data_IF_980766848011
#
_entry.id   IF_980766848011
#
_cell.length_a   1.000
_cell.length_b   1.000
_cell.length_c   1.000
_cell.angle_alpha   90.00
_cell.angle_beta   90.00
_cell.angle_gamma   90.00
#
_symmetry.space_group_name_H-M   'P 1'
#
loop_
_entity.id
_entity.type
_entity.pdbx_description
1 polymer ?
#
# COMPACT_ATOMS: atom_id res chain seq x y z
N UNK A 1 20.89 -41.38 -34.25
CA UNK A 1 19.47 -41.59 -34.39
C UNK A 1 18.59 -42.27 -33.49
N UNK A 2 18.35 -42.16 -32.66
CA UNK A 2 17.27 -40.78 -32.24
C UNK A 2 17.64 -40.43 -30.49
N UNK A 3 17.13 -38.78 -30.26
CA UNK A 3 17.33 -38.28 -29.49
C UNK A 3 15.66 -38.24 -29.34
N UNK A 4 15.37 -38.51 -27.66
CA UNK A 4 14.00 -37.85 -27.21
C UNK A 4 13.97 -38.90 -25.41
N UNK A 5 14.99 -37.88 -24.97
CA UNK A 5 14.50 -37.35 -23.63
C UNK A 5 14.20 -36.83 -23.04
N UNK A 6 12.56 -37.11 -23.03
CA UNK A 6 11.74 -35.53 -22.61
C UNK A 6 12.08 -35.42 -21.02
N UNK A 7 12.89 -33.74 -21.13
CA UNK A 7 13.04 -33.33 -19.60
C UNK A 7 10.76 -33.11 -19.10
N UNK A 8 11.11 -33.80 -18.14
CA UNK A 8 9.57 -33.73 -17.43
C UNK A 8 10.32 -32.27 -16.33
N UNK A 9 9.12 -31.43 -16.67
CA UNK A 9 9.67 -29.89 -15.89
C UNK A 9 9.13 -30.65 -14.53
N UNK A 10 9.20 -29.90 -13.76
CA UNK A 10 9.28 -30.43 -12.24
C UNK A 10 7.89 -30.30 -11.97
N UNK A 11 6.91 -30.60 -11.15
CA UNK A 11 5.61 -30.37 -10.61
C UNK A 11 5.58 -29.08 -10.15
N UNK A 12 4.26 -28.42 -10.53
CA UNK A 12 4.05 -27.34 -9.80
C UNK A 12 3.76 -26.91 -8.22
N UNK A 13 3.76 -28.53 -7.83
CA UNK A 13 3.53 -28.84 -6.49
C UNK A 13 4.67 -28.03 -5.29
N UNK A 14 6.28 -28.38 -6.08
CA UNK A 14 7.20 -28.34 -5.04
C UNK A 14 7.85 -26.63 -5.04
N UNK A 15 6.95 -25.57 -5.38
CA UNK A 15 7.09 -24.14 -5.01
C UNK A 15 6.25 -23.65 -3.72
N UNK A 16 7.39 -22.87 -2.81
CA UNK A 16 7.26 -22.16 -1.98
C UNK A 16 5.58 -21.56 -1.81
N UNK A 17 4.78 -22.12 -0.87
CA UNK A 17 3.21 -21.20 -1.21
C UNK A 17 3.04 -19.87 -1.67
N UNK A 18 3.91 -19.48 -1.26
CA UNK A 18 4.12 -17.56 -2.07
C UNK A 18 4.02 -17.88 -3.59
N UNK A 19 4.67 -18.66 -4.17
CA UNK A 19 4.12 -18.38 -5.68
C UNK A 19 3.31 -19.68 -6.32
N UNK A 20 2.21 -20.21 -4.96
CA UNK A 20 1.42 -20.69 -5.42
C UNK A 20 0.33 -19.65 -5.94
N UNK A 21 -0.54 -19.72 -6.93
CA UNK A 21 -2.39 -18.73 -7.12
C UNK A 21 -2.86 -19.03 -6.07
N UNK A 22 -2.73 -18.60 -4.91
CA UNK A 22 -4.19 -18.42 -4.04
C UNK A 22 -5.31 -18.59 -4.84
N UNK A 23 -6.39 -19.69 -4.71
CA UNK A 23 -7.92 -19.00 -5.38
C UNK A 23 -8.16 -18.27 -4.43
N UNK A 24 -7.90 -16.77 -5.02
CA UNK A 24 -8.65 -15.31 -4.65
C UNK A 24 -10.37 -15.99 -4.64
N UNK A 25 -10.86 -16.61 -3.56
CA UNK A 25 -12.02 -16.07 -3.35
C UNK A 25 -12.98 -14.67 -3.80
N UNK A 26 -13.94 -14.67 -4.51
CA UNK A 26 -13.89 -13.44 -5.47
C UNK A 26 -14.45 -12.26 -4.88
N UNK A 27 -13.63 -11.72 -4.39
CA UNK A 27 -13.03 -10.38 -3.82
C UNK A 27 -13.37 -9.68 -5.28
N UNK A 28 -14.10 -8.57 -4.78
CA UNK A 28 -14.47 -8.11 -6.38
C UNK A 28 -12.92 -7.14 -6.60
N UNK A 29 -12.62 -7.61 -7.88
CA UNK A 29 -11.26 -6.68 -7.90
C UNK A 29 -11.45 -5.35 -8.89
N UNK A 30 -10.75 -3.90 -8.80
CA UNK A 30 -11.50 -3.00 -9.26
C UNK A 30 -10.57 -2.81 -10.58
N UNK A 31 -11.44 -3.73 -11.63
CA UNK A 31 -11.55 -3.81 -12.78
C UNK A 31 -12.23 -3.05 -13.68
N UNK A 32 -11.67 -1.92 -14.12
CA UNK A 32 -12.24 -1.38 -14.98
C UNK A 32 -12.40 0.05 -14.48
N UNK A 33 -12.46 1.76 -14.75
CA UNK A 33 -12.70 3.10 -14.50
C UNK A 33 -14.42 2.94 -13.97
N UNK A 34 -14.58 3.43 -12.91
CA UNK A 34 -16.80 3.35 -12.58
C UNK A 34 -17.35 3.39 -13.30
N UNK A 35 -18.72 2.78 -13.45
CA UNK A 35 -19.62 3.42 -14.21
C UNK A 35 -20.02 4.91 -14.04
N UNK A 36 -20.77 5.39 -14.76
CA UNK A 36 -20.77 7.16 -14.31
C UNK A 36 -22.31 6.69 -13.38
N UNK A 37 -22.83 6.26 -13.47
CA UNK A 37 -24.29 5.49 -12.57
C UNK A 37 -24.08 5.00 -11.34
N UNK A 38 -23.10 5.18 -10.30
CA UNK A 38 -22.93 5.04 -8.94
C UNK A 38 -23.33 5.40 -7.92
N UNK A 39 -24.68 5.05 -7.28
CA UNK A 39 -25.37 5.64 -6.28
C UNK A 39 -24.61 5.21 -4.93
N UNK A 40 -23.52 4.38 -4.80
CA UNK A 40 -23.40 4.16 -3.53
C UNK A 40 -21.57 3.22 -3.58
N UNK A 41 -20.99 3.65 -2.83
CA UNK A 41 -19.29 2.89 -2.93
C UNK A 41 -19.44 1.50 -3.04
N UNK A 42 -18.81 0.76 -4.02
CA UNK A 42 -18.91 -1.31 -3.15
C UNK A 42 -18.26 -1.17 -1.78
N UNK A 43 -18.93 -2.21 -1.53
CA UNK A 43 -18.32 -2.67 0.36
C UNK A 43 -17.27 -4.10 0.03
N UNK A 44 -16.31 -3.78 0.68
CA UNK A 44 -15.03 -4.79 0.75
C UNK A 44 -15.49 -5.38 2.33
N UNK A 45 -15.33 -7.00 2.49
CA UNK A 45 -15.37 -7.50 3.88
C UNK A 45 -14.32 -6.94 4.05
N UNK A 46 -13.59 -7.13 5.44
CA UNK A 46 -12.66 -6.03 6.37
C UNK A 46 -12.37 -7.37 7.19
N UNK A 47 -11.01 -7.92 6.65
CA UNK A 47 -10.59 -8.71 7.82
C UNK A 47 -10.50 -8.63 9.25
N UNK A 48 -10.86 -8.89 10.05
CA UNK A 48 -10.57 -8.36 11.66
C UNK A 48 -9.37 -8.45 12.03
N UNK A 49 -8.57 -9.20 11.42
CA UNK A 49 -6.93 -8.80 11.40
C UNK A 49 -6.97 -7.04 11.75
N UNK A 50 -7.22 -6.46 10.64
CA UNK A 50 -6.82 -5.16 11.06
C UNK A 50 -6.82 -4.45 12.59
N UNK A 51 -7.70 -4.91 12.82
CA UNK A 51 -8.39 -4.17 14.56
C UNK A 51 -6.65 -4.50 15.01
N UNK A 52 -6.02 -5.14 14.74
CA UNK A 52 -5.12 -5.53 15.86
C UNK A 52 -3.78 -5.00 15.41
N UNK A 53 -3.77 -4.62 14.09
CA UNK A 53 -2.42 -3.76 13.68
C UNK A 53 -2.52 -2.36 14.70
N UNK A 54 -1.23 -2.00 13.98
CA UNK A 54 -1.01 -0.89 14.86
C UNK A 54 -1.40 0.70 14.77
N UNK A 55 -2.29 0.56 13.54
CA UNK A 55 -3.35 1.39 12.80
C UNK A 55 -4.56 1.20 13.20
N UNK A 56 -5.30 -0.07 13.45
CA UNK A 56 -6.53 -0.54 14.20
C UNK A 56 -6.39 0.08 15.70
N UNK A 57 -5.51 -0.67 16.26
CA UNK A 57 -5.44 -0.24 18.20
C UNK A 57 -5.48 1.29 18.16
N UNK A 58 -4.44 2.30 17.45
CA UNK A 58 -4.78 3.88 17.60
C UNK A 58 -5.39 4.28 17.34
N UNK A 59 -6.20 3.37 15.96
CA UNK A 59 -7.99 4.25 15.97
C UNK A 59 -9.17 4.10 17.28
N UNK A 60 -8.49 2.70 17.85
CA UNK A 60 -9.43 2.32 18.87
C UNK A 60 -9.52 3.03 19.75
N UNK A 61 -8.12 3.35 20.14
CA UNK A 61 -7.64 4.44 21.51
C UNK A 61 -8.48 5.95 21.31
N UNK A 62 -8.47 6.14 19.77
CA UNK A 62 -8.76 7.76 20.10
C UNK A 62 -10.19 7.59 19.38
N UNK A 63 -11.09 6.16 18.90
CA UNK A 63 -12.69 6.67 18.60
C UNK A 63 -13.61 7.26 19.00
N UNK A 64 -13.72 7.41 20.52
CA UNK A 64 -14.24 8.25 21.43
C UNK A 64 -14.22 9.73 21.61
N UNK A 65 -13.00 10.59 21.23
CA UNK A 65 -12.73 11.65 20.95
C UNK A 65 -13.50 11.92 19.37
N UNK A 66 -12.64 11.20 18.25
CA UNK A 66 -13.30 11.37 17.21
C UNK A 66 -14.93 11.52 17.13
N UNK A 67 -15.50 10.09 17.93
CA UNK A 67 -17.11 10.53 17.74
C UNK A 67 -17.80 11.90 18.68
N UNK A 68 -16.78 11.86 19.54
CA UNK A 68 -17.98 13.74 20.11
C UNK A 68 -17.18 14.46 19.06
N UNK A 69 -16.28 14.83 18.15
CA UNK A 69 -16.17 15.38 17.13
C UNK A 69 -16.82 15.72 16.25
N UNK A 70 -17.28 14.50 15.91
CA UNK A 70 -18.37 14.34 15.06
C UNK A 70 -20.15 14.50 15.27
N UNK A 71 -19.89 14.19 16.35
CA UNK A 71 -21.72 14.47 16.81
C UNK A 71 -21.48 15.85 17.19
N UNK A 72 -20.75 16.73 17.68
CA UNK A 72 -20.61 18.00 18.08
C UNK A 72 -20.66 19.34 17.15
N UNK A 73 -20.43 18.46 15.84
CA UNK A 73 -20.08 19.24 14.61
C UNK A 73 -21.14 18.52 13.97
N UNK A 74 -22.49 17.68 13.73
CA UNK A 74 -22.94 17.07 12.89
C UNK A 74 -22.53 16.48 11.28
N UNK A 75 -21.57 15.90 11.61
CA UNK A 75 -20.62 15.53 10.68
C UNK A 75 -20.49 13.64 10.57
N UNK A 76 -20.63 12.94 9.63
CA UNK A 76 -20.39 12.04 9.72
C UNK A 76 -18.81 11.91 9.30
N UNK A 77 -17.64 10.83 10.53
CA UNK A 77 -16.29 11.06 10.02
C UNK A 77 -16.03 9.44 9.74
N UNK A 78 -14.97 9.50 8.94
CA UNK A 78 -14.11 8.09 8.37
C UNK A 78 -13.09 8.30 8.49
N UNK A 79 -12.11 6.90 8.74
CA UNK A 79 -10.67 6.48 8.11
C UNK A 79 -10.67 5.38 7.68
N UNK A 80 -10.11 5.06 6.94
CA UNK A 80 -9.53 4.57 5.34
C UNK A 80 -8.35 3.43 5.68
N UNK A 81 -8.19 2.63 5.02
CA UNK A 81 -6.86 2.43 5.18
C UNK A 81 -5.95 2.86 3.55
N UNK A 82 -5.17 2.39 3.30
CA UNK A 82 -4.30 2.98 2.40
C UNK A 82 -4.66 2.87 0.85
N UNK A 83 -5.88 2.04 0.94
CA UNK A 83 -6.08 1.90 -0.55
C UNK A 83 -7.74 2.65 -0.74
N UNK A 84 -8.55 3.18 0.20
CA UNK A 84 -9.43 4.16 0.14
C UNK A 84 -10.68 3.24 0.81
N UNK A 85 -10.79 2.51 1.67
CA UNK A 85 -11.77 1.43 2.29
C UNK A 85 -11.24 1.78 3.62
N UNK A 86 -13.11 2.09 4.05
CA UNK A 86 -13.22 2.83 5.48
C UNK A 86 -13.16 1.57 6.22
N UNK A 87 -12.47 1.85 7.05
CA UNK A 87 -11.88 1.20 8.43
C UNK A 87 -12.61 1.14 9.62
N UNK A 88 -12.89 2.20 10.12
CA UNK A 88 -13.60 3.08 10.82
C UNK A 88 -14.43 3.96 10.45
N UNK A 89 -15.59 3.75 10.97
CA UNK A 89 -16.86 5.34 10.64
C UNK A 89 -17.51 5.89 12.27
N UNK A 90 -17.83 6.64 11.83
CA UNK A 90 -19.09 7.38 12.91
C UNK A 90 -19.90 8.04 12.33
N UNK A 91 -21.54 8.24 12.28
CA UNK A 91 -22.03 9.58 11.92
C UNK A 91 -23.11 10.11 12.56
N UNK A 92 -22.85 11.24 13.03
CA UNK A 92 -24.07 11.74 13.68
C UNK A 92 -25.46 12.28 13.24
N UNK A 93 -26.25 12.00 14.28
CA UNK A 93 -27.76 11.69 13.97
C UNK A 93 -28.13 12.15 12.59
N UNK A 94 -28.02 13.46 11.61
CA UNK A 94 -28.69 14.14 10.89
C UNK A 94 -27.78 13.40 9.47
N UNK A 95 -26.53 12.69 9.61
CA UNK A 95 -25.73 12.67 8.82
C UNK A 95 -26.06 10.84 8.55
N UNK A 96 -26.52 10.27 9.76
CA UNK A 96 -26.77 8.39 9.74
C UNK A 96 -27.45 7.92 8.53
N UNK A 97 -28.68 8.43 8.07
CA UNK A 97 -29.22 7.92 7.02
C UNK A 97 -28.41 8.09 5.63
N UNK A 98 -27.97 9.63 5.67
CA UNK A 98 -27.39 9.94 4.05
C UNK A 98 -26.28 8.88 3.83
N UNK A 99 -25.49 8.97 5.28
CA UNK A 99 -24.30 7.80 5.27
C UNK A 99 -24.41 6.44 4.93
N UNK A 100 -25.10 5.59 5.61
CA UNK A 100 -25.58 4.54 5.19
C UNK A 100 -26.16 4.18 3.57
N UNK A 101 -26.67 5.75 3.27
CA UNK A 101 -27.28 4.89 1.59
C UNK A 101 -26.29 5.11 0.56
N UNK A 102 -24.82 5.95 0.93
CA UNK A 102 -23.84 6.08 -0.29
C UNK A 102 -22.83 4.97 0.28
N UNK A 103 -23.10 4.46 1.18
CA UNK A 103 -21.78 3.42 2.05
C UNK A 103 -20.98 4.35 2.36
N UNK A 104 -21.03 5.21 3.18
CA UNK A 104 -20.32 5.76 3.90
C UNK A 104 -19.98 4.93 5.80
N UNK A 105 -19.45 3.88 5.12
CA UNK A 105 -19.34 2.85 6.09
C UNK A 105 -18.47 2.03 6.16
N UNK A 106 -17.88 1.08 7.12
CA UNK A 106 -17.07 0.10 7.48
C UNK A 106 -16.89 -0.50 5.94
N UNK A 107 -15.57 -0.70 5.20
CA UNK A 107 -15.63 -1.81 4.10
C UNK A 107 -16.37 -0.68 3.20
N UNK A 108 -16.51 0.28 3.41
CA UNK A 108 -17.17 1.02 1.86
C UNK A 108 -15.35 1.23 0.69
N UNK A 109 -15.16 1.71 -0.28
CA UNK A 109 -14.35 1.85 -1.13
C UNK A 109 -14.70 3.30 -1.50
N UNK A 110 -14.03 4.10 -1.12
CA UNK A 110 -14.19 5.99 -1.67
C UNK A 110 -12.69 5.76 -2.75
N UNK A 111 -11.86 5.38 -2.95
CA UNK A 111 -10.77 5.75 -4.41
C UNK A 111 -11.49 6.15 -5.43
N UNK A 112 -10.69 7.20 -6.01
CA UNK A 112 -11.05 8.19 -7.52
C UNK A 112 -11.48 6.59 -8.24
N UNK A 113 -10.74 5.50 -7.99
CA UNK A 113 -11.11 4.50 -9.09
C UNK A 113 -12.32 3.66 -8.88
N UNK A 114 -13.11 3.93 -7.44
CA UNK A 114 -14.26 3.19 -7.24
C UNK A 114 -15.27 3.90 -7.33
N UNK A 115 -15.34 5.02 -7.05
CA UNK A 115 -16.31 6.03 -7.14
C UNK A 115 -16.21 7.51 -7.81
N UNK A 116 -15.06 7.52 -8.21
CA UNK A 116 -14.64 8.79 -9.13
C UNK A 116 -14.36 9.68 -8.38
N UNK A 117 -14.19 11.61 -8.55
CA UNK A 117 -13.60 12.27 -7.84
C UNK A 117 -14.83 12.72 -6.72
N UNK A 118 -13.80 12.49 -5.33
CA UNK A 118 -14.16 12.71 -4.41
C UNK A 118 -12.84 13.20 -3.19
N UNK A 119 -13.18 13.49 -1.79
CA UNK A 119 -12.04 14.02 -1.70
C UNK A 119 -11.26 13.22 -0.48
N UNK A 120 -11.55 11.90 -0.24
CA UNK A 120 -10.85 10.57 0.08
C UNK A 120 -9.80 10.49 -1.29
N UNK A 121 -10.39 10.25 -2.48
CA UNK A 121 -9.63 10.33 -3.60
C UNK A 121 -8.73 10.70 -4.17
N UNK A 122 -8.81 12.23 -3.86
CA UNK A 122 -8.37 13.21 -3.74
C UNK A 122 -6.70 13.48 -3.41
N UNK A 123 -7.43 13.50 -1.86
CA UNK A 123 -6.02 13.39 -0.78
C UNK A 123 -5.29 11.97 -0.99
N UNK A 124 -6.05 10.69 -1.45
CA UNK A 124 -5.12 9.67 -1.70
C UNK A 124 -3.99 9.82 -2.84
N UNK A 125 -4.69 10.73 -3.63
CA UNK A 125 -3.50 10.99 -5.26
C UNK A 125 -2.76 12.09 -4.75
N UNK A 126 -3.00 12.85 -3.96
CA UNK A 126 -2.26 14.27 -3.80
C UNK A 126 -1.42 14.00 -2.53
N UNK A 127 -1.74 13.17 -1.59
CA UNK A 127 -1.13 13.38 -0.22
C UNK A 127 -1.23 14.49 0.35
N UNK A 128 -2.03 15.34 0.01
CA UNK A 128 -2.43 16.57 0.93
C UNK A 128 -3.90 16.30 1.31
N UNK A 129 -4.42 17.12 2.20
CA UNK A 129 -5.28 17.84 2.65
C UNK A 129 -6.38 18.29 1.25
N UNK A 130 -7.46 17.75 1.72
CA UNK A 130 -8.00 17.94 0.39
C UNK A 130 -10.14 18.75 0.88
N UNK A 131 -10.36 19.07 0.10
CA UNK A 131 -11.61 19.42 0.31
C UNK A 131 -12.85 19.36 -1.47
N UNK A 132 -13.71 18.69 -1.06
CA UNK A 132 -14.70 18.45 -2.00
C UNK A 132 -15.84 18.70 -1.65
N UNK A 133 -16.10 20.01 -2.86
CA UNK A 133 -17.52 20.57 -2.51
C UNK A 133 -18.79 20.25 -3.51
N UNK A 134 -20.00 19.76 -3.42
CA UNK A 134 -21.18 19.48 -3.95
C UNK A 134 -20.85 18.49 -5.12
N UNK A 135 -20.84 19.49 -6.45
CA UNK A 135 -20.99 18.95 -7.03
C UNK A 135 -19.16 18.64 -8.20
N UNK A 136 -18.51 19.00 -7.05
CA UNK A 136 -17.14 18.31 -7.32
C UNK A 136 -16.93 17.06 -7.16
N UNK A 137 -17.74 16.55 -5.94
CA UNK A 137 -17.79 15.04 -6.34
C UNK A 137 -19.05 14.53 -7.61
N UNK A 138 -18.08 13.49 -7.94
CA UNK A 138 -18.32 12.64 -9.56
C UNK A 138 -19.41 11.98 -9.05
N UNK A 139 -19.63 11.15 -7.88
CA UNK A 139 -20.74 10.39 -8.04
C UNK A 139 -22.39 11.34 -6.87
N UNK A 140 -23.35 11.33 -7.83
CA UNK A 140 -24.29 11.85 -7.99
C UNK A 140 -25.46 12.35 -6.28
N UNK A 141 -25.11 10.38 -5.91
CA UNK A 141 -25.88 10.59 -4.23
C UNK A 141 -25.14 11.17 -3.11
N UNK A 142 -23.94 11.69 -3.66
CA UNK A 142 -22.99 12.85 -2.38
C UNK A 142 -22.69 14.03 -3.08
N UNK A 143 -23.56 14.77 -3.86
CA UNK A 143 -23.57 16.14 -4.56
C UNK A 143 -24.27 17.06 -3.59
N UNK A 144 -24.97 16.50 -2.87
CA UNK A 144 -25.44 17.43 -1.39
C UNK A 144 -24.54 17.59 -0.19
N UNK A 145 -23.40 17.09 -0.35
CA UNK A 145 -22.42 17.04 0.71
C UNK A 145 -21.21 18.00 0.18
N UNK A 146 -20.60 18.33 1.31
CA UNK A 146 -18.99 18.93 1.49
C UNK A 146 -18.68 17.67 2.40
N UNK A 147 -17.23 17.44 1.69
CA UNK A 147 -15.91 16.27 2.21
C UNK A 147 -14.78 17.37 2.31
N UNK A 148 -14.04 16.82 3.84
CA UNK A 148 -13.15 17.36 3.73
C UNK A 148 -12.06 15.80 4.25
N UNK A 149 -11.02 15.81 3.58
CA UNK A 149 -9.98 14.72 4.12
C UNK A 149 -8.24 15.26 4.26
N UNK A 150 -8.07 14.36 4.86
CA UNK A 150 -6.52 14.52 5.35
C UNK A 150 -6.06 13.28 5.60
N UNK A 151 -4.58 12.88 4.93
CA UNK A 151 -3.41 12.34 5.22
C UNK A 151 -3.19 12.03 6.51
N UNK A 152 -2.78 10.44 6.89
CA UNK A 152 -2.42 10.30 7.88
C UNK A 152 -1.31 9.19 7.84
N UNK A 153 0.18 10.45 7.77
CA UNK A 153 1.09 10.06 7.74
C UNK A 153 1.95 10.14 8.87
N UNK A 154 2.60 9.17 9.19
CA UNK A 154 3.76 9.45 10.26
C UNK A 154 4.72 10.37 9.83
N UNK A 155 5.02 11.28 10.48
CA UNK A 155 6.09 12.04 10.36
C UNK A 155 7.62 11.61 10.51
N UNK A 156 7.60 10.78 11.26
CA UNK A 156 9.27 10.04 11.53
C UNK A 156 9.91 8.84 10.56
N UNK A 157 8.73 8.12 10.10
CA UNK A 157 9.24 6.95 9.04
C UNK A 157 8.32 7.36 7.84
N UNK A 158 7.54 8.37 7.69
CA UNK A 158 7.26 8.51 6.33
C UNK A 158 6.15 7.36 6.04
N UNK A 159 5.71 6.71 6.71
CA UNK A 159 5.03 5.53 6.66
C UNK A 159 3.26 6.27 6.35
N UNK A 160 2.62 5.86 5.76
CA UNK A 160 1.42 6.50 5.09
C UNK A 160 0.20 4.98 5.66
N UNK A 161 -0.73 5.58 6.31
CA UNK A 161 -1.70 4.53 7.36
C UNK A 161 -2.66 4.51 6.30
N UNK A 162 -3.52 5.62 5.80
CA UNK A 162 -4.60 6.15 5.40
C UNK A 162 -4.93 7.52 5.20
N UNK A 163 -6.31 7.41 5.21
CA UNK A 163 -6.99 8.72 4.96
C UNK A 163 -7.93 9.23 6.23
N UNK A 164 -8.28 10.47 6.82
CA UNK A 164 -9.13 10.84 7.48
C UNK A 164 -10.33 11.74 6.73
N UNK A 165 -11.37 11.35 7.34
CA UNK A 165 -12.72 11.87 6.43
C UNK A 165 -13.40 12.61 7.08
N UNK A 166 -14.52 13.74 6.97
CA UNK A 166 -15.03 14.88 7.83
C UNK A 166 -15.90 15.12 6.26
N UNK A 167 -17.25 15.05 6.54
CA UNK A 167 -18.11 14.91 5.51
C UNK A 167 -19.37 15.38 6.21
N UNK A 168 -20.63 16.70 5.60
CA UNK A 168 -21.94 17.02 5.96
C UNK A 168 -22.22 17.55 5.34
N UNK A 169 -23.65 17.77 5.32
CA UNK A 169 -24.05 18.76 4.02
C UNK A 169 -23.58 20.09 4.03
N UNK A 170 -23.63 20.36 2.26
CA UNK A 170 -22.75 21.38 1.76
C UNK A 170 -23.29 22.84 2.11
N UNK A 171 -24.20 23.17 3.21
CA UNK A 171 -24.74 24.25 3.34
C UNK A 171 -24.34 24.75 4.78
N UNK A 172 -23.46 23.61 5.47
CA UNK A 172 -22.97 23.92 6.67
C UNK A 172 -21.36 24.13 6.29
N UNK A 173 -21.12 24.03 5.23
CA UNK A 173 -19.57 24.36 4.76
C UNK A 173 -19.44 25.47 5.54
N UNK A 174 -17.65 25.17 6.04
CA UNK A 174 -16.85 26.00 7.05
C UNK A 174 -15.53 26.24 6.29
N UNK A 175 -14.97 27.32 5.91
CA UNK A 175 -13.33 27.24 5.78
C UNK A 175 -12.79 26.68 6.81
N UNK A 176 -13.18 26.48 7.99
CA UNK A 176 -12.09 25.73 8.80
C UNK A 176 -12.30 24.21 8.73
N UNK A 177 -12.77 23.53 8.23
CA UNK A 177 -13.09 22.49 7.85
C UNK A 177 -11.72 21.57 7.29
N UNK A 178 -10.85 21.88 7.27
CA UNK A 178 -9.85 21.60 6.53
C UNK A 178 -9.35 21.60 8.09
N UNK A 179 -9.13 22.32 8.30
CA UNK A 179 -8.18 22.31 9.92
C UNK A 179 -8.48 21.47 11.02
N UNK A 180 -10.25 21.63 10.97
CA UNK A 180 -10.77 20.20 11.44
C UNK A 180 -10.38 18.78 10.82
N UNK A 181 -10.44 18.51 9.60
CA UNK A 181 -10.06 17.08 9.42
C UNK A 181 -8.63 16.52 9.99
N UNK A 182 -7.69 17.75 9.80
CA UNK A 182 -6.49 17.67 10.00
C UNK A 182 -5.89 17.66 11.07
N UNK A 183 -6.72 18.53 12.56
CA UNK A 183 -6.76 18.24 13.38
C UNK A 183 -6.86 16.78 14.16
N UNK A 184 -8.08 16.10 12.95
CA UNK A 184 -8.88 14.81 13.71
C UNK A 184 -7.50 13.50 13.23
N UNK A 185 -6.75 14.08 12.07
CA UNK A 185 -6.01 13.46 11.44
C UNK A 185 -4.22 13.41 12.49
N UNK A 186 -4.18 14.11 13.05
CA UNK A 186 -3.47 14.38 14.11
C UNK A 186 -3.19 13.67 15.59
N UNK A 187 -4.56 13.30 15.95
CA UNK A 187 -5.20 12.73 16.82
C UNK A 187 -4.70 11.30 17.30
N UNK A 188 -5.02 10.89 15.53
CA UNK A 188 -4.62 9.83 15.10
C UNK A 188 -3.19 9.13 14.90
N UNK A 189 -2.26 10.62 14.17
CA UNK A 189 -1.05 10.23 14.57
C UNK A 189 -0.37 10.39 15.74
N UNK A 190 -0.96 10.91 16.80
CA UNK A 190 -0.30 11.03 18.16
C UNK A 190 -0.78 9.47 18.52
N UNK A 191 -2.01 9.25 18.47
CA UNK A 191 -2.04 7.23 18.97
C UNK A 191 -1.39 6.54 18.35
N UNK A 192 -1.23 6.94 16.87
CA UNK A 192 0.09 6.17 16.76
C UNK A 192 1.13 5.81 17.26
N UNK A 193 1.96 6.94 17.27
CA UNK A 193 3.24 7.52 18.06
C UNK A 193 3.49 6.57 19.39
N UNK A 194 2.40 6.52 20.25
CA UNK A 194 2.17 6.14 21.82
C UNK A 194 1.88 4.47 21.31
N UNK A 195 1.57 3.92 20.47
CA UNK A 195 1.30 2.28 20.04
C UNK A 195 2.38 1.89 19.32
N UNK A 196 3.47 2.50 18.88
CA UNK A 196 4.43 2.32 18.02
C UNK A 196 5.46 1.23 18.75
N UNK A 197 5.17 0.40 19.26
CA UNK A 197 6.32 -0.76 19.87
C UNK A 197 6.31 -2.32 19.32
N UNK A 198 7.61 -2.66 18.77
CA UNK A 198 7.92 -4.03 18.88
C UNK A 198 7.26 -3.83 16.95
N UNK A 199 7.86 -2.48 16.58
CA UNK A 199 7.22 -2.28 14.67
C UNK A 199 8.64 -2.30 13.94
N UNK A 200 8.99 -2.92 13.27
CA UNK A 200 9.74 -3.38 12.20
C UNK A 200 9.08 -2.67 10.49
N UNK A 201 9.72 -1.46 10.07
CA UNK A 201 9.35 -0.71 8.74
C UNK A 201 10.55 -1.42 7.88
N UNK A 202 10.41 -1.47 7.02
CA UNK A 202 10.93 -2.24 5.56
C UNK A 202 10.71 -1.57 4.70
N UNK A 203 11.67 -0.27 3.80
CA UNK A 203 11.30 0.28 2.63
C UNK A 203 12.08 -0.38 1.46
N UNK A 204 12.00 -1.28 0.92
CA UNK A 204 12.55 -1.86 0.05
C UNK A 204 12.40 -1.42 -1.91
N UNK A 205 11.21 -0.87 -1.75
CA UNK A 205 11.10 -0.49 -3.37
C UNK A 205 11.58 0.92 -3.73
N UNK A 206 13.09 0.79 -4.15
CA UNK A 206 13.88 1.54 -4.16
C UNK A 206 14.82 2.31 -3.27
N UNK A 207 15.07 2.67 -3.03
CA UNK A 207 16.28 3.21 -1.89
C UNK A 207 15.97 2.13 -0.74
N UNK A 208 16.82 0.93 -0.07
CA UNK A 208 16.47 0.82 0.93
C UNK A 208 16.46 1.74 2.62
N UNK A 209 15.25 1.41 3.65
CA UNK A 209 15.63 1.85 4.37
C UNK A 209 14.95 0.58 5.61
N UNK A 210 15.61 0.53 6.51
CA UNK A 210 15.01 -0.11 8.00
C UNK A 210 15.25 0.56 8.93
N UNK A 211 13.74 0.66 9.78
CA UNK A 211 13.71 1.45 10.98
C UNK A 211 13.15 0.34 11.90
N UNK A 212 13.56 0.13 13.45
CA UNK A 212 12.71 -0.50 14.19
C UNK A 212 12.31 0.30 15.51
N UNK A 213 11.59 0.94 15.54
CA UNK A 213 10.62 1.21 16.78
C UNK A 213 11.17 2.44 16.68
N UNK A 214 10.87 2.98 15.54
CA UNK A 214 11.62 4.75 15.06
C UNK A 214 12.73 4.57 15.07
N UNK A 215 13.71 3.88 15.05
CA UNK A 215 14.83 4.40 15.13
C UNK A 215 15.76 3.85 13.56
N UNK A 216 16.42 4.49 12.81
CA UNK A 216 17.07 3.87 11.92
C UNK A 216 18.28 2.99 12.27
N UNK A 217 18.08 1.75 11.07
CA UNK A 217 19.11 0.95 11.24
C UNK A 217 20.18 0.73 10.12
N UNK A 218 21.14 1.06 10.31
CA UNK A 218 22.59 0.72 9.03
C UNK A 218 22.82 -0.41 9.40
N UNK A 219 21.81 -1.09 8.12
CA UNK A 219 22.32 -2.58 7.80
C UNK A 219 23.11 -2.90 6.22
N UNK A 220 23.82 -4.25 6.30
CA UNK A 220 24.53 -4.32 5.16
C UNK A 220 23.21 -4.95 4.02
N UNK A 221 23.67 -4.76 2.96
CA UNK A 221 22.95 -5.38 2.00
C UNK A 221 22.65 -6.43 2.33
N UNK A 222 23.39 -7.46 2.63
CA UNK A 222 23.02 -8.77 3.16
C UNK A 222 21.95 -9.18 4.22
N UNK A 223 21.77 -8.41 5.14
CA UNK A 223 21.21 -8.09 6.49
C UNK A 223 19.94 -7.77 6.15
N UNK A 224 19.67 -6.80 4.98
CA UNK A 224 18.15 -6.65 4.44
C UNK A 224 17.48 -7.24 3.74
N UNK A 225 18.11 -8.18 3.06
CA UNK A 225 17.68 -9.44 2.18
C UNK A 225 17.34 -9.93 3.14
N UNK A 226 18.36 -10.76 4.42
CA UNK A 226 17.78 -11.16 5.14
C UNK A 226 16.28 -10.83 6.09
N UNK A 227 16.04 -10.23 6.02
CA UNK A 227 14.68 -9.25 6.43
C UNK A 227 13.80 -9.22 5.68
N UNK A 228 14.16 -9.11 4.02
CA UNK A 228 13.09 -9.05 3.27
C UNK A 228 12.81 -10.64 3.19
N UNK A 229 13.39 -11.65 3.12
CA UNK A 229 13.03 -12.82 3.15
C UNK A 229 12.46 -13.51 4.51
N UNK A 230 12.40 -13.08 5.86
CA UNK A 230 11.75 -13.14 6.89
C UNK A 230 10.16 -12.60 7.11
N UNK A 231 10.18 -11.50 6.07
CA UNK A 231 9.04 -10.39 6.01
C UNK A 231 8.11 -10.92 4.93
N UNK A 232 8.63 -11.96 4.19
CA UNK A 232 7.88 -12.26 2.94
C UNK A 232 7.40 -13.93 2.98
N UNK A 233 8.31 -14.67 4.24
CA UNK A 233 7.93 -16.02 4.98
C UNK A 233 7.36 -15.68 6.44
N UNK A 234 6.20 -15.54 6.90
CA UNK A 234 5.66 -14.80 8.13
C UNK A 234 5.73 -16.45 9.26
N UNK A 235 5.15 -17.77 8.35
CA UNK A 235 5.50 -18.80 8.70
C UNK A 235 7.04 -19.53 9.34
N UNK A 236 7.88 -18.77 9.06
CA UNK A 236 9.03 -18.98 9.31
C UNK A 236 9.92 -19.82 8.10
N UNK A 237 11.13 -19.86 8.18
CA UNK A 237 11.92 -20.14 7.11
C UNK A 237 12.86 -21.20 7.70
N UNK A 238 13.42 -22.38 7.79
CA UNK A 238 14.67 -23.00 8.16
C UNK A 238 16.01 -22.68 7.60
N UNK A 239 16.98 -23.02 8.44
CA UNK A 239 18.46 -22.48 8.12
C UNK A 239 18.67 -22.84 6.63
N UNK A 240 18.59 -23.84 6.63
CA UNK A 240 19.34 -24.25 5.17
C UNK A 240 18.46 -23.63 3.78
N UNK A 241 17.03 -23.50 3.72
CA UNK A 241 16.24 -23.07 3.27
C UNK A 241 16.75 -21.39 3.15
N UNK A 242 16.74 -20.68 3.63
CA UNK A 242 17.25 -19.21 4.05
C UNK A 242 18.60 -19.27 3.58
N UNK A 243 19.20 -20.29 3.74
CA UNK A 243 20.72 -20.45 3.21
C UNK A 243 20.75 -20.56 1.56
N UNK A 244 20.02 -21.54 1.24
CA UNK A 244 19.40 -21.90 -0.60
C UNK A 244 18.91 -20.35 -1.19
N UNK A 245 17.84 -19.60 -0.20
CA UNK A 245 16.96 -18.15 -1.01
C UNK A 245 17.94 -17.28 -0.96
N UNK A 246 19.17 -17.18 0.05
CA UNK A 246 19.73 -16.25 -0.04
C UNK A 246 20.84 -16.12 -0.96
N UNK A 247 21.78 -17.26 -0.86
CA UNK A 247 23.03 -17.57 -1.87
C UNK A 247 23.14 -18.38 -2.88
N UNK A 248 21.86 -19.64 -2.91
CA UNK A 248 21.61 -20.20 -3.98
C UNK A 248 22.68 -21.56 -4.15
N UNK A 249 23.18 -21.48 -4.94
CA UNK A 249 24.13 -22.47 -5.46
C UNK A 249 25.68 -22.10 -5.13
N UNK A 250 25.73 -21.06 -4.38
CA UNK A 250 27.44 -20.04 -4.05
C UNK A 250 27.81 -21.14 -2.97
N UNK A 251 29.12 -21.21 -3.08
CA UNK A 251 29.93 -21.66 -2.02
C UNK A 251 30.23 -20.85 -0.94
N UNK A 252 29.16 -20.55 -0.52
CA UNK A 252 29.13 -19.57 1.11
C UNK A 252 28.87 -20.52 2.39
N UNK A 253 29.33 -21.11 3.41
CA UNK A 253 29.24 -21.59 4.52
C UNK A 253 27.71 -20.99 5.41
N UNK A 254 27.18 -21.71 5.70
CA UNK A 254 25.94 -21.66 7.14
C UNK A 254 26.48 -20.75 7.92
N UNK A 255 27.75 -21.16 8.47
CA UNK A 255 28.41 -20.17 9.30
C UNK A 255 28.05 -18.75 9.03
N UNK A 256 28.65 -18.21 7.79
CA UNK A 256 28.32 -17.06 7.47
C UNK A 256 26.77 -16.60 7.57
N UNK A 257 25.76 -16.93 6.96
CA UNK A 257 25.00 -16.79 7.23
C UNK A 257 24.38 -16.91 9.14
N UNK A 258 24.60 -17.49 9.83
CA UNK A 258 24.80 -17.96 11.37
C UNK A 258 24.88 -16.01 12.19
N UNK A 259 26.58 -15.52 11.61
CA UNK A 259 26.95 -14.31 12.24
C UNK A 259 26.12 -13.60 11.72
N UNK A 260 25.33 -13.01 9.97
CA UNK A 260 24.54 -12.30 9.59
C UNK A 260 23.32 -12.09 10.83
N UNK A 261 22.61 -13.44 10.53
CA UNK A 261 21.67 -13.80 11.74
C UNK A 261 21.91 -12.73 13.21
N UNK A 262 23.44 -13.34 13.97
CA UNK A 262 23.63 -13.41 15.26
C UNK A 262 23.71 -11.63 15.26
N UNK A 263 24.26 -10.68 14.05
CA UNK A 263 24.98 -9.58 14.45
C UNK A 263 23.19 -8.26 14.27
N UNK A 264 22.34 -9.12 13.38
CA UNK A 264 20.75 -8.97 13.42
C UNK A 264 19.88 -8.76 14.61
N UNK A 265 20.26 -10.16 15.27
CA UNK A 265 19.26 -9.91 16.33
C UNK A 265 20.53 -8.87 17.86
N UNK A 266 21.45 -8.74 17.80
CA UNK A 266 22.08 -7.81 18.77
C UNK A 266 21.43 -6.11 18.23
N UNK A 267 21.48 -6.22 17.19
CA UNK A 267 20.52 -4.56 16.61
C UNK A 267 18.78 -4.42 16.96
N UNK A 268 18.39 -5.93 16.79
CA UNK A 268 17.21 -5.74 16.96
C UNK A 268 16.47 -7.39 17.68
N UNK A 269 16.69 -6.74 19.38
CA UNK A 269 16.82 -8.01 20.32
C UNK A 269 14.85 -7.93 20.47
N UNK A 270 15.25 -9.75 20.70
CA UNK A 270 14.13 -10.64 20.59
C UNK A 270 12.97 -10.48 19.23
N UNK A 271 13.59 -9.99 18.27
CA UNK A 271 13.31 -9.71 16.97
C UNK A 271 12.89 -10.93 16.55
N UNK A 272 13.94 -11.89 15.65
CA UNK A 272 14.28 -12.72 15.24
C UNK A 272 14.34 -14.12 15.82
N UNK A 273 13.03 -14.87 15.62
CA UNK A 273 13.30 -16.00 16.78
C UNK A 273 13.91 -16.89 15.51
N UNK A 274 14.21 -18.62 16.25
CA UNK A 274 14.98 -19.11 15.76
C UNK A 274 13.99 -20.67 15.89
N UNK A 275 14.23 -21.58 14.77
CA UNK A 275 13.86 -22.88 14.35
C UNK A 275 12.33 -22.91 15.06
N UNK A 276 11.35 -22.19 13.61
CA UNK A 276 12.03 -21.94 12.59
C UNK A 276 12.14 -20.48 12.60
N UNK A 277 13.22 -19.79 11.48
CA UNK A 277 13.55 -18.16 11.56
C UNK A 277 12.16 -17.41 11.35
N UNK A 278 11.93 -16.51 12.59
CA UNK A 278 10.99 -15.93 11.55
C UNK A 278 10.79 -14.63 12.82
N UNK A 279 9.79 -13.38 12.22
CA UNK A 279 10.12 -12.19 12.82
C UNK A 279 9.07 -12.41 13.51
N UNK A 280 9.05 -11.95 15.02
CA UNK A 280 8.46 -12.09 16.04
C UNK A 280 7.85 -10.31 16.37
N UNK A 281 7.29 -9.57 15.71
CA UNK A 281 7.10 -8.55 15.83
C UNK A 281 6.21 -7.60 14.48
N UNK A 282 5.20 -6.86 14.92
CA UNK A 282 4.45 -5.85 13.58
C UNK A 282 5.60 -5.53 12.44
N UNK A 283 5.01 -5.85 11.39
CA UNK A 283 6.17 -5.83 10.24
C UNK A 283 5.20 -4.67 8.96
N UNK A 284 6.00 -3.40 8.39
CA UNK A 284 5.69 -2.55 7.95
C UNK A 284 6.15 -2.48 6.92
N UNK A 285 5.90 -3.42 5.43
CA UNK A 285 6.88 -3.21 4.32
C UNK A 285 5.76 -2.43 3.26
N UNK A 286 6.93 -1.72 2.34
CA UNK A 286 6.46 -0.59 0.75
C UNK A 286 5.69 -2.02 0.05
N UNK A 287 7.06 -3.19 0.01
CA UNK A 287 6.61 -3.99 -0.77
C UNK A 287 5.67 -5.08 -1.05
N UNK A 288 5.33 -5.40 0.14
CA UNK A 288 4.46 -6.48 1.15
C UNK A 288 3.05 -5.67 0.94
N UNK A 289 2.65 -4.07 1.11
CA UNK A 289 1.81 -3.54 0.82
C UNK A 289 1.18 -3.22 -0.78
N UNK A 290 2.67 -3.01 -1.39
CA UNK A 290 2.51 -2.85 -3.22
C UNK A 290 1.80 -4.13 -3.75
N UNK A 291 2.01 -5.36 -2.92
CA UNK A 291 1.90 -6.70 -3.63
C UNK A 291 0.66 -6.92 -3.71
N UNK A 292 -0.11 -6.76 -2.24
CA UNK A 292 -1.84 -7.05 -2.13
C UNK A 292 -1.96 -5.79 -3.09
N UNK A 293 -1.93 -4.46 -2.81
CA UNK A 293 -2.61 -3.74 -3.59
C UNK A 293 -3.01 -4.13 -5.02
N UNK A 294 -1.72 -4.46 -5.54
CA UNK A 294 -1.56 -5.17 -7.09
C UNK A 294 -2.66 -6.41 -7.02
N UNK A 295 -2.72 -7.69 -6.01
CA UNK A 295 -3.77 -8.63 -6.14
C UNK A 295 -4.85 -7.79 -6.33
N UNK A 296 -5.61 -7.14 -5.53
CA UNK A 296 -6.65 -6.12 -5.25
C UNK A 296 -6.65 -5.49 -5.90
N UNK A 297 -6.22 -4.83 -7.32
CA UNK A 297 -6.06 -3.71 -8.54
C UNK A 297 -6.07 -2.71 -8.22
N UNK A 298 -5.51 -2.13 -6.94
CA UNK A 298 -5.47 -0.98 -6.85
C UNK A 298 -4.45 0.24 -6.88
N UNK A 299 -4.43 0.38 -8.62
CA UNK A 299 -3.69 0.62 -9.30
C UNK A 299 -2.87 1.67 -8.74
N UNK A 300 -4.01 2.94 -8.14
CA UNK A 300 -3.13 4.21 -7.73
C UNK A 300 -1.92 3.50 -6.45
N UNK A 301 -2.55 3.07 -5.74
CA UNK A 301 -1.92 2.65 -4.57
C UNK A 301 -0.54 2.09 -5.09
N UNK A 302 -0.72 1.19 -5.80
CA UNK A 302 0.67 0.36 -6.18
C UNK A 302 1.75 1.24 -6.83
N UNK A 303 1.04 2.01 -7.86
CA UNK A 303 2.19 3.20 -8.63
C UNK A 303 2.40 3.79 -7.20
N UNK A 304 2.11 4.44 -6.27
CA UNK A 304 2.39 5.51 -5.32
C UNK A 304 3.02 4.82 -4.63
N UNK A 305 3.05 3.25 -4.30
CA UNK A 305 4.16 2.91 -3.11
C UNK A 305 5.38 2.16 -4.19
N UNK A 306 5.12 1.90 -5.70
CA UNK A 306 6.05 1.78 -6.39
C UNK A 306 7.49 3.51 -6.81
N UNK A 307 8.52 3.04 -5.98
CA UNK A 307 9.34 4.11 -6.46
C UNK A 307 11.04 3.86 -6.46
N UNK A 308 10.71 2.68 -6.79
CA UNK A 308 12.01 1.72 -7.73
C UNK A 308 12.06 0.44 -7.39
N UNK A 309 12.90 -0.25 -8.51
CA UNK A 309 13.28 -1.63 -8.55
C UNK A 309 13.13 -2.28 -6.98
N UNK A 310 12.34 -3.41 -6.46
CA UNK A 310 12.95 -3.99 -5.39
C UNK A 310 14.44 -4.38 -4.85
N UNK A 311 14.91 -4.24 -3.85
CA UNK A 311 16.18 -4.32 -4.36
C UNK A 311 16.93 -4.39 -5.65
N UNK A 312 17.33 -3.43 -6.35
CA UNK A 312 17.18 -3.85 -7.83
C UNK A 312 18.80 -4.55 -7.51
N UNK A 313 19.97 -3.85 -6.67
CA UNK A 313 21.24 -4.56 -6.69
C UNK A 313 21.53 -6.09 -6.32
N UNK A 314 20.15 -6.98 -5.37
CA UNK A 314 20.26 -7.95 -5.12
C UNK A 314 20.31 -8.99 -5.81
N UNK A 315 21.25 -10.48 -5.37
CA UNK A 315 21.73 -11.11 -6.51
C UNK A 315 21.25 -12.65 -5.85
N UNK A 316 20.36 -12.43 -4.65
CA UNK A 316 19.76 -13.43 -3.77
C UNK A 316 18.72 -13.88 -4.70
N UNK A 317 18.58 -15.46 -4.99
CA UNK A 317 18.13 -15.94 -5.86
C UNK A 317 15.95 -16.33 -5.50
N UNK A 318 16.27 -16.17 -4.09
CA UNK A 318 14.35 -15.85 -3.75
C UNK A 318 14.02 -14.43 -4.02
N UNK A 319 14.49 -13.29 -3.80
CA UNK A 319 14.18 -11.75 -4.01
C UNK A 319 14.84 -11.14 -5.75
N UNK A 320 15.00 -11.70 -6.38
CA UNK A 320 15.43 -11.54 -7.56
C UNK A 320 13.92 -12.26 -8.32
N UNK A 321 13.56 -13.85 -7.65
CA UNK A 321 12.61 -14.22 -8.20
C UNK A 321 11.34 -13.73 -8.33
N UNK A 322 11.09 -13.30 -7.13
CA UNK A 322 9.96 -12.28 -5.93
C UNK A 322 9.91 -10.54 -7.28
N UNK A 323 11.42 -9.89 -7.00
CA UNK A 323 10.98 -8.54 -8.22
C UNK A 323 10.45 -9.30 -9.06
N UNK A 324 11.02 -10.05 -10.16
CA UNK A 324 10.91 -10.43 -11.81
C UNK A 324 9.29 -10.26 -11.77
N UNK A 325 8.80 -11.31 -10.90
CA UNK A 325 6.88 -11.91 -11.17
C UNK A 325 6.23 -10.45 -10.57
N UNK A 326 6.37 -9.09 -9.37
CA UNK A 326 5.99 -8.31 -8.93
C UNK A 326 6.18 -7.49 -10.52
N UNK A 327 7.51 -7.16 -11.34
CA UNK A 327 7.73 -6.34 -11.71
C UNK A 327 6.78 -6.76 -13.50
N UNK A 328 6.72 -7.50 -13.79
CA UNK A 328 5.84 -8.24 -14.66
C UNK A 328 4.68 -8.30 -14.41
N UNK A 329 3.83 -8.12 -13.45
CA UNK A 329 2.38 -8.25 -12.83
C UNK A 329 1.88 -6.72 -12.78
N UNK A 330 2.98 -5.46 -12.71
CA UNK A 330 3.17 -4.50 -12.48
C UNK A 330 3.57 -3.63 -13.95
N UNK A 331 4.05 -4.24 -15.03
CA UNK A 331 4.07 -4.18 -16.24
C UNK A 331 2.72 -4.43 -16.93
N UNK A 332 1.85 -5.45 -16.65
CA UNK A 332 0.32 -5.82 -17.57
C UNK A 332 -0.39 -4.62 -16.52
N UNK A 333 0.02 -3.73 -15.43
CA UNK A 333 -1.20 -2.55 -14.90
C UNK A 333 -0.80 -1.53 -15.97
N UNK A 334 0.57 -1.39 -15.99
CA UNK A 334 1.05 0.19 -16.46
C UNK A 334 0.23 0.01 -17.98
N UNK A 335 0.67 -0.89 -18.64
CA UNK A 335 -0.28 -1.29 -19.90
C UNK A 335 -1.88 -0.95 -20.07
N UNK A 336 -2.77 -0.65 -19.02
CA UNK A 336 -3.71 -0.80 -18.86
C UNK A 336 -4.36 0.29 -18.89
N UNK A 337 -3.41 1.42 -18.39
CA UNK A 337 -3.26 2.72 -17.94
C UNK A 337 -3.75 3.95 -18.90
N UNK A 338 -5.07 4.26 -18.56
CA UNK A 338 -4.94 5.94 -20.16
C UNK A 338 -5.15 7.01 -19.23
N UNK A 339 -5.12 6.85 -17.76
CA UNK A 339 -4.66 8.55 -17.56
C UNK A 339 -2.51 9.06 -17.69
N UNK A 340 -3.24 9.50 -18.64
CA UNK A 340 -1.34 10.27 -18.65
C UNK A 340 -1.08 10.76 -17.53
N UNK A 341 -1.60 11.69 -16.59
CA UNK A 341 -1.23 12.38 -15.82
C UNK A 341 -0.38 11.42 -14.57
N UNK A 342 -1.11 10.16 -14.42
CA UNK A 342 -0.68 9.18 -13.66
C UNK A 342 0.58 8.41 -14.48
N UNK A 343 0.62 8.29 -15.16
CA UNK A 343 2.15 7.91 -16.02
C UNK A 343 3.11 9.17 -16.09
N UNK A 344 2.86 10.13 -16.19
CA UNK A 344 3.93 11.13 -15.66
C UNK A 344 4.21 11.33 -14.50
N UNK A 345 3.86 10.85 -13.82
CA UNK A 345 4.10 11.03 -12.33
C UNK A 345 4.76 9.68 -12.06
N UNK A 346 5.04 8.70 -12.83
CA UNK A 346 5.15 7.25 -12.66
C UNK A 346 6.64 7.51 -13.08
N UNK A 347 6.84 8.25 -14.48
CA UNK A 347 8.09 8.47 -15.11
C UNK A 347 8.67 9.52 -14.52
N UNK A 348 8.10 10.13 -13.97
CA UNK A 348 8.55 11.54 -13.37
C UNK A 348 9.94 11.04 -12.57
N UNK A 349 9.09 10.06 -11.58
CA UNK A 349 9.79 9.44 -9.93
C UNK A 349 10.62 8.26 -10.41
N UNK A 350 10.70 7.16 -11.10
CA UNK A 350 11.21 6.43 -12.12
C UNK A 350 11.38 6.36 -13.31
N UNK A 351 12.36 7.13 -13.91
CA UNK A 351 12.50 7.17 -15.40
C UNK A 351 13.20 5.91 -15.88
N UNK A 352 14.02 5.25 -15.09
CA UNK A 352 13.79 3.66 -15.60
C UNK A 352 13.39 3.11 -15.90
N UNK A 353 11.41 2.79 -15.41
CA UNK A 353 10.29 2.12 -15.76
C UNK A 353 10.52 2.25 -17.33
N UNK A 354 10.76 1.67 -18.71
CA UNK A 354 10.62 1.59 -19.94
C UNK A 354 8.74 1.19 -20.37
N UNK A 355 8.59 0.36 -19.63
CA UNK A 355 7.05 -0.16 -20.10
C UNK A 355 6.56 1.47 -19.45
N UNK A 356 6.32 1.92 -18.83
CA UNK A 356 5.65 3.53 -18.41
C UNK A 356 6.00 4.41 -19.50
N UNK A 357 7.41 4.52 -19.83
CA UNK A 357 7.62 5.89 -20.94
C UNK A 357 7.09 4.95 -22.50
N UNK A 358 7.13 3.76 -22.70
CA UNK A 358 6.52 2.85 -23.83
C UNK A 358 5.08 3.61 -24.02
N UNK A 359 4.31 3.00 -22.84
CA UNK A 359 2.86 3.39 -22.87
C UNK A 359 2.45 4.56 -22.77
N UNK A 360 3.47 5.88 -21.92
CA UNK A 360 3.12 7.49 -22.24
C UNK A 360 3.22 7.80 -23.57
N UNK A 361 3.87 7.12 -24.30
CA UNK A 361 4.38 7.54 -25.87
C UNK A 361 3.37 7.15 -26.67
N UNK A 362 2.80 6.05 -26.60
CA UNK A 362 1.35 5.45 -27.01
C UNK A 362 0.13 6.51 -26.94
N UNK A 363 0.31 7.15 -25.66
CA UNK A 363 -1.09 7.79 -25.44
C UNK A 363 -1.18 9.21 -26.13
N UNK A 364 0.16 9.70 -25.51
CA UNK A 364 0.62 11.08 -26.16
C UNK A 364 0.60 11.39 -27.74
N UNK A 365 -0.19 12.91 -28.65
CA UNK A 365 0.18 13.05 -29.57
C UNK A 365 1.56 13.02 -29.93
N UNK A 366 1.89 12.54 -31.98
CA UNK A 366 3.08 12.37 -32.03
C UNK A 366 3.85 14.15 -32.14
N UNK A 367 3.35 14.66 -31.88
CA UNK A 367 3.47 16.81 -31.78
C UNK A 367 4.50 17.15 -30.51
N UNK A 368 3.79 16.05 -29.44
CA UNK A 368 4.18 16.65 -28.11
C UNK A 368 5.69 16.82 -27.58
N UNK A 369 5.62 18.45 -26.86
CA UNK A 369 7.06 18.95 -26.89
C UNK A 369 8.16 18.12 -25.91
N UNK A 370 7.47 17.30 -25.42
CA UNK A 370 7.72 15.71 -24.47
C UNK A 370 8.50 15.42 -25.14
N UNK A 371 7.76 14.86 -26.18
CA UNK A 371 8.40 13.39 -27.39
C UNK A 371 10.17 12.65 -27.24
N UNK A 372 10.38 13.78 -27.78
CA UNK A 372 11.92 13.89 -27.63
C UNK A 372 12.86 13.47 -26.53
N UNK A 373 12.19 14.08 -25.27
CA UNK A 373 12.80 13.80 -24.18
C UNK A 373 12.81 12.45 -23.27
N UNK A 374 11.50 11.71 -23.69
CA UNK A 374 10.77 10.91 -23.48
C UNK A 374 11.37 9.85 -24.29
N UNK A 375 11.61 9.90 -25.53
CA UNK A 375 12.37 8.67 -25.93
C UNK A 375 13.90 8.36 -25.95
N UNK A 376 14.55 9.40 -25.23
CA UNK A 376 16.05 9.60 -24.31
C UNK A 376 16.05 8.53 -23.36
N UNK A 377 14.52 8.33 -22.58
CA UNK A 377 14.41 7.41 -21.71
C UNK A 377 14.83 6.10 -22.01
N UNK A 378 14.57 5.75 -23.33
CA UNK A 378 14.48 4.47 -23.59
C UNK A 378 16.02 4.08 -23.96
N UNK A 379 16.80 4.84 -24.63
CA UNK A 379 18.17 5.11 -25.25
C UNK A 379 19.06 4.44 -23.17
#
# INVERSE_FOLDING_TARGET
MDMSKQLLLPSTDNLPSFFRAETVSETPCLGKKPSLDLDAAPIFDLDHEWQHSLFGRSIQECHRNLMHIAEDADMAIGVTDPHGTLLWTWSSTPMRSSAEQVHFVEGGQWSTQAVGQNAIGLALNTHSASCVYSHENQMNSVRDWVCYAAPITDANTGQFYGIMNLSTKYQKHNSLGILAVERCADIVKQAIQLHQKNILYIKALGTPKVQYNQHGLTLTQRQIEILCILALCPEGINLEELHYALYGDRPVSTTTLKAELSQLRNLIPDVIESRPYRLNCEIQCDFLMAEQALNLGFTATTLTLYRGSFLAKSESPFLCAWRDCFDARLSHVIYQIDDVDQLLRVVSRVPDRVDAVERLLELLPEETPYRAKLLKLLE
#
